data_IF_937591466582
#
_entry.id   IF_937591466582
#
_cell.length_a   1.000
_cell.length_b   1.000
_cell.length_c   1.000
_cell.angle_alpha   90.00
_cell.angle_beta   90.00
_cell.angle_gamma   90.00
#
_symmetry.space_group_name_H-M   'P 1'
#
loop_
_entity.id
_entity.type
_entity.pdbx_description
1 polymer ?
#
# COMPACT_ATOMS: atom_id res chain seq x y z
N UNK A 1 -5.93 -24.24 25.47
CA UNK A 1 -6.32 -22.65 24.70
C UNK A 1 -7.18 -22.53 23.42
N UNK A 2 -8.37 -22.06 23.21
CA UNK A 2 -9.01 -22.61 21.80
C UNK A 2 -8.74 -21.14 21.40
N UNK A 3 -7.72 -20.91 20.88
CA UNK A 3 -7.39 -19.48 20.04
C UNK A 3 -8.36 -18.93 18.98
N UNK A 4 -9.30 -19.85 17.77
CA UNK A 4 -10.40 -19.68 17.21
C UNK A 4 -11.70 -18.98 17.94
N UNK A 5 -11.91 -19.55 19.19
CA UNK A 5 -12.82 -19.37 20.02
C UNK A 5 -12.72 -18.02 20.75
N UNK A 6 -11.62 -17.74 21.23
CA UNK A 6 -10.94 -16.52 21.58
C UNK A 6 -11.17 -15.30 20.27
N UNK A 7 -10.31 -15.51 19.35
CA UNK A 7 -10.35 -14.62 18.24
C UNK A 7 -11.97 -14.41 17.59
N UNK A 8 -12.62 -14.96 17.41
CA UNK A 8 -14.13 -15.21 17.31
C UNK A 8 -15.50 -14.26 18.59
N UNK A 9 -14.10 -14.47 20.06
CA UNK A 9 -15.38 -13.65 20.69
C UNK A 9 -15.04 -11.88 21.03
N UNK A 10 -13.78 -11.90 20.25
CA UNK A 10 -12.62 -10.57 20.56
C UNK A 10 -13.28 -9.85 19.38
N UNK A 11 -13.54 -10.21 18.16
CA UNK A 11 -13.69 -9.93 16.64
C UNK A 11 -14.98 -10.60 16.43
N UNK A 12 -15.80 -10.41 16.63
CA UNK A 12 -17.51 -11.01 16.12
C UNK A 12 -17.25 -10.53 15.02
N UNK A 13 -17.39 -9.01 14.42
CA UNK A 13 -17.57 -8.60 13.11
C UNK A 13 -16.24 -9.05 12.17
N UNK A 14 -15.21 -9.58 12.37
CA UNK A 14 -14.32 -10.08 11.33
C UNK A 14 -15.13 -11.32 10.69
N UNK A 15 -15.74 -11.21 9.55
CA UNK A 15 -16.49 -12.32 9.10
C UNK A 15 -15.58 -13.10 7.62
N UNK A 16 -14.91 -12.49 7.33
CA UNK A 16 -13.53 -12.65 6.33
C UNK A 16 -12.24 -13.52 7.01
N UNK A 17 -12.01 -14.84 6.05
CA UNK A 17 -11.29 -14.89 6.52
C UNK A 17 -9.63 -15.03 5.39
N UNK A 18 -8.50 -15.12 5.72
CA UNK A 18 -7.85 -14.64 4.70
C UNK A 18 -7.51 -15.58 3.48
N UNK A 19 -8.02 -16.90 3.04
CA UNK A 19 -7.99 -16.76 1.72
C UNK A 19 -9.17 -15.92 0.79
N UNK A 20 -10.47 -15.84 1.40
CA UNK A 20 -10.87 -14.79 0.52
C UNK A 20 -10.36 -13.62 0.48
N UNK A 21 -9.27 -13.21 1.34
CA UNK A 21 -9.02 -12.14 0.47
C UNK A 21 -7.85 -12.41 -0.28
N UNK A 22 -7.07 -13.54 -0.24
CA UNK A 22 -5.98 -13.68 -1.43
C UNK A 22 -7.05 -14.06 -2.80
N UNK A 23 -8.50 -14.56 -2.92
CA UNK A 23 -9.56 -14.28 -4.08
C UNK A 23 -9.38 -12.83 -4.44
N UNK A 24 -9.36 -12.04 -3.54
CA UNK A 24 -9.63 -10.54 -3.63
C UNK A 24 -8.42 -9.74 -4.74
N UNK A 25 -7.69 -10.14 -4.33
CA UNK A 25 -6.38 -9.75 -4.24
C UNK A 25 -5.07 -10.90 -5.03
N UNK A 26 -5.46 -11.01 -6.25
CA UNK A 26 -4.50 -12.41 -6.44
C UNK A 26 -3.23 -11.88 -6.83
N UNK A 27 -2.60 -13.06 -6.92
CA UNK A 27 -0.64 -12.76 -7.26
C UNK A 27 -1.12 -12.29 -8.39
N UNK A 28 -0.31 -10.77 -8.54
CA UNK A 28 -0.44 -10.28 -10.23
C UNK A 28 0.81 -11.45 -10.76
N UNK A 29 0.63 -11.34 -12.00
CA UNK A 29 1.08 -11.76 -13.82
C UNK A 29 2.32 -10.96 -13.71
N UNK A 30 3.43 -11.19 -13.35
CA UNK A 30 4.46 -10.12 -13.52
C UNK A 30 5.64 -10.54 -14.01
N UNK A 31 6.58 -10.58 -14.34
CA UNK A 31 8.17 -10.65 -14.81
C UNK A 31 8.59 -11.36 -13.66
N UNK A 32 9.71 -12.83 -13.53
CA UNK A 32 10.15 -12.77 -12.55
C UNK A 32 11.43 -11.88 -12.16
N UNK A 33 11.24 -11.75 -10.76
CA UNK A 33 12.56 -10.45 -10.70
C UNK A 33 12.12 -8.88 -10.33
N UNK A 34 10.50 -9.12 -11.20
CA UNK A 34 9.82 -7.11 -11.49
C UNK A 34 9.51 -6.98 -10.11
N UNK A 35 9.74 -5.46 -10.89
CA UNK A 35 9.42 -4.36 -9.24
C UNK A 35 8.34 -3.79 -8.84
N UNK A 36 7.78 -3.81 -7.98
CA UNK A 36 6.46 -3.52 -7.51
C UNK A 36 6.98 -1.83 -6.13
N UNK A 37 6.80 -0.77 -6.93
CA UNK A 37 6.83 0.39 -5.88
C UNK A 37 6.51 1.45 -5.95
N UNK A 38 6.33 2.34 -5.19
CA UNK A 38 5.49 3.28 -5.27
C UNK A 38 6.11 4.65 -4.22
N UNK A 39 5.75 5.88 -5.10
CA UNK A 39 5.35 7.19 -4.49
C UNK A 39 4.83 7.37 -3.27
N UNK A 40 4.94 7.06 -2.05
CA UNK A 40 3.98 7.33 -0.85
C UNK A 40 3.52 8.68 -0.07
N UNK A 41 3.21 9.73 -0.17
CA UNK A 41 3.17 11.17 -0.13
C UNK A 41 2.18 10.91 0.79
N UNK A 42 2.44 11.59 2.19
CA UNK A 42 1.29 11.89 3.35
C UNK A 42 0.80 13.04 2.70
N UNK A 43 -0.71 13.60 3.23
CA UNK A 43 -1.14 14.85 2.64
C UNK A 43 -1.44 15.72 3.75
N UNK A 44 0.59 15.80 4.49
CA UNK A 44 0.63 16.71 5.73
C UNK A 44 1.38 18.18 4.48
N UNK A 45 1.80 17.93 3.77
CA UNK A 45 2.18 19.47 3.39
C UNK A 45 2.34 19.13 1.80
N UNK A 46 3.46 19.68 1.02
CA UNK A 46 3.60 19.65 -0.55
C UNK A 46 4.85 19.03 -0.91
N UNK A 47 4.80 18.32 -1.78
CA UNK A 47 5.84 17.51 -2.54
C UNK A 47 7.29 18.22 -2.40
N UNK A 48 8.06 18.12 -2.00
CA UNK A 48 9.16 18.76 -2.31
C UNK A 48 10.51 18.03 -3.00
N UNK A 49 11.25 18.52 -3.29
CA UNK A 49 12.70 17.55 -4.36
C UNK A 49 12.87 16.54 -3.48
N UNK A 50 12.88 16.39 -2.34
CA UNK A 50 13.35 14.70 -1.78
C UNK A 50 12.30 13.67 -2.33
N UNK A 51 11.32 14.05 -1.95
CA UNK A 51 9.93 13.07 -2.57
C UNK A 51 9.93 12.96 -4.10
N UNK A 52 10.38 13.74 -4.43
CA UNK A 52 10.60 13.48 -5.95
C UNK A 52 11.68 12.95 -6.45
N UNK A 53 12.71 12.96 -5.52
CA UNK A 53 13.66 11.81 -6.17
C UNK A 53 13.73 10.51 -5.52
N UNK A 54 13.14 10.15 -4.91
CA UNK A 54 12.79 8.86 -4.81
C UNK A 54 11.68 8.09 -5.18
N UNK A 55 11.14 9.00 -5.50
CA UNK A 55 9.52 8.72 -6.51
C UNK A 55 10.56 8.62 -7.95
N UNK A 56 11.73 9.23 -8.43
CA UNK A 56 11.89 9.11 -9.95
C UNK A 56 12.92 7.82 -9.60
N UNK A 57 13.61 7.38 -8.77
CA UNK A 57 14.27 5.89 -8.30
C UNK A 57 13.10 4.87 -8.61
N UNK A 58 12.47 4.67 -7.65
CA UNK A 58 11.21 3.86 -7.54
C UNK A 58 10.31 4.01 -8.98
N UNK A 59 10.09 4.58 -10.33
CA UNK A 59 9.82 4.44 -11.37
C UNK A 59 10.31 3.70 -12.36
N UNK A 60 11.69 4.52 -12.37
CA UNK A 60 12.79 3.76 -12.93
C UNK A 60 13.16 2.50 -12.86
N UNK A 61 12.87 2.02 -11.27
CA UNK A 61 13.39 0.75 -11.19
C UNK A 61 11.93 -0.26 -11.23
N UNK A 62 10.74 0.34 -11.32
CA UNK A 62 9.62 -0.15 -11.39
C UNK A 62 9.36 -0.74 -13.44
N UNK A 63 9.68 0.30 -13.57
CA UNK A 63 9.31 0.12 -15.09
C UNK A 63 11.13 -0.51 -15.64
N UNK A 64 12.00 -0.53 -15.55
CA UNK A 64 13.39 -1.26 -15.79
C UNK A 64 13.11 -2.46 -15.50
N UNK A 65 12.48 -3.05 -14.65
CA UNK A 65 12.07 -4.51 -14.59
C UNK A 65 10.67 -5.26 -15.14
N UNK A 66 10.27 -4.21 -15.77
CA UNK A 66 8.60 -4.94 -16.09
C UNK A 66 8.02 -4.52 -15.23
N UNK A 67 8.46 -4.18 -14.05
CA UNK A 67 7.16 -3.68 -12.95
C UNK A 67 6.13 -2.70 -12.88
N UNK A 68 5.59 -2.48 -11.75
CA UNK A 68 4.39 -1.50 -12.00
C UNK A 68 4.92 -0.18 -10.86
N UNK A 69 4.92 0.82 -10.76
CA UNK A 69 4.87 2.00 -9.58
C UNK A 69 3.52 2.57 -9.77
N UNK A 70 2.94 2.48 -8.63
CA UNK A 70 2.06 3.35 -8.01
C UNK A 70 2.53 4.73 -7.32
N UNK A 71 0.92 5.77 -7.30
CA UNK A 71 0.79 6.87 -6.76
C UNK A 71 -0.01 6.17 -5.48
N UNK A 72 0.66 6.43 -4.47
CA UNK A 72 -0.66 5.98 -3.18
C UNK A 72 -0.37 6.80 -1.98
N UNK A 73 -1.24 7.71 -1.66
CA UNK A 73 -2.09 8.75 -0.72
C UNK A 73 -1.66 7.63 0.63
N UNK A 74 -1.05 7.84 0.92
CA UNK A 74 -1.34 7.72 2.88
C UNK A 74 -1.72 8.74 3.90
N UNK A 75 -3.22 8.47 3.44
CA UNK A 75 -3.80 9.68 4.91
C UNK A 75 -4.36 8.70 5.35
N UNK A 76 -4.03 8.32 6.14
CA UNK A 76 -4.55 7.50 7.21
C UNK A 76 -4.56 8.24 8.74
N UNK A 77 -3.89 9.15 8.54
CA UNK A 77 -4.06 10.36 9.84
C UNK A 77 -4.68 11.78 9.27
N UNK A 78 -5.49 11.98 9.59
CA UNK A 78 -6.43 12.85 9.77
C UNK A 78 -6.54 14.28 10.11
N UNK A 79 -5.73 14.38 11.21
CA UNK A 79 -5.23 15.49 12.32
C UNK A 79 -3.93 16.14 11.66
N UNK A 80 -3.46 15.65 10.63
CA UNK A 80 -2.16 15.99 9.94
C UNK A 80 -2.43 16.57 8.22
N UNK A 81 -3.84 16.69 8.09
CA UNK A 81 -4.22 16.76 6.90
C UNK A 81 -4.26 18.24 6.14
N UNK A 82 -3.44 18.37 5.56
CA UNK A 82 -3.44 20.14 5.03
C UNK A 82 -4.18 20.20 3.91
N UNK A 83 -5.09 21.08 3.74
CA UNK A 83 -6.21 21.55 2.33
C UNK A 83 -5.21 21.65 1.15
N UNK A 84 -5.38 21.08 0.21
CA UNK A 84 -4.52 21.18 -0.91
C UNK A 84 -3.37 20.44 -1.16
N UNK A 85 -2.85 19.90 0.10
CA UNK A 85 -2.01 18.76 0.00
C UNK A 85 -1.75 17.43 -0.34
N UNK A 86 -0.56 16.95 -0.90
CA UNK A 86 -1.03 15.45 -1.77
C UNK A 86 0.26 14.39 -0.52
#
# INVERSE_FOLDING_TARGET
>A
MDYVKLANLLFPHIKKNPLEYEEIYPQRTLPVGAKVTRLGPSPTGFIHLGNLYGAFVDERLAHQSGGIFYLRIEDTDDKRQVEGAV
#
